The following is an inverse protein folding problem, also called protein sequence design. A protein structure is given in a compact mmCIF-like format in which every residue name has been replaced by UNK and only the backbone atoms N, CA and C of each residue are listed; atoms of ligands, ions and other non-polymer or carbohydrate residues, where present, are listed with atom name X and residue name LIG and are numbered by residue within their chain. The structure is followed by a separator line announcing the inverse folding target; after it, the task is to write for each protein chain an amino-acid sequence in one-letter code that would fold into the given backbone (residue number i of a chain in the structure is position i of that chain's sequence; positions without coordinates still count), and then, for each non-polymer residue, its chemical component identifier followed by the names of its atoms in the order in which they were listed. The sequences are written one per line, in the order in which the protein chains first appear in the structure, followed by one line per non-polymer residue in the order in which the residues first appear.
data_IF_184699981310
#
_entry.id   IF_184699981310
#
_cell.length_a   1.000
_cell.length_b   1.000
_cell.length_c   1.000
_cell.angle_alpha   90.00
_cell.angle_beta   90.00
_cell.angle_gamma   90.00
#
_symmetry.space_group_name_H-M   'P 1'
#
loop_
_entity.id
_entity.type
_entity.pdbx_description
1 polymer ?
#
# COMPACT_ATOMS: atom_id res chain seq x y z
N UNK A 1 -4.46 18.59 -5.27
CA UNK A 1 -5.08 17.35 -5.35
C UNK A 1 -5.63 16.85 -6.12
N UNK A 2 -5.03 16.70 -7.33
CA UNK A 2 -5.15 16.05 -8.93
C UNK A 2 -5.43 14.70 -8.60
N UNK A 3 -5.39 13.82 -7.89
CA UNK A 3 -5.35 12.68 -8.14
C UNK A 3 -6.68 12.56 -6.83
N UNK A 4 -7.98 13.22 -6.74
CA UNK A 4 -8.69 12.71 -5.96
C UNK A 4 -10.17 11.95 -6.74
N UNK A 5 -10.31 10.78 -6.09
CA UNK A 5 -11.44 9.68 -6.26
C UNK A 5 -10.33 8.66 -7.29
N UNK A 6 -8.77 8.84 -7.44
CA UNK A 6 -7.91 8.14 -8.13
C UNK A 6 -7.68 6.54 -7.35
N UNK A 7 -7.86 5.66 -7.66
CA UNK A 7 -7.06 4.16 -7.12
C UNK A 7 -5.47 4.17 -7.40
N UNK A 8 -4.56 4.30 -6.21
CA UNK A 8 -3.21 3.86 -7.28
C UNK A 8 -2.72 2.94 -6.49
N UNK A 9 -2.00 1.46 -7.23
CA UNK A 9 -1.27 0.88 -6.26
C UNK A 9 0.36 0.81 -6.75
N UNK A 10 0.77 0.71 -5.64
CA UNK A 10 2.46 1.12 -5.72
C UNK A 10 2.91 -0.10 -4.98
N UNK A 11 3.91 -0.88 -5.97
CA UNK A 11 4.42 -2.14 -5.59
C UNK A 11 5.80 -1.86 -5.33
N UNK A 12 6.49 -3.10 -4.17
CA UNK A 12 7.78 -2.24 -4.34
C UNK A 12 7.68 -1.17 -3.13
N UNK A 13 6.31 -0.87 -2.29
CA UNK A 13 5.83 0.03 -1.20
C UNK A 13 6.27 0.16 -0.05
N UNK A 14 7.68 -1.14 0.28
CA UNK A 14 8.38 -0.83 1.78
C UNK A 14 9.53 -0.01 2.04
N UNK A 15 10.04 0.36 0.87
CA UNK A 15 11.49 0.91 1.38
C UNK A 15 11.64 2.23 0.55
N UNK A 16 12.86 2.93 1.07
CA UNK A 16 13.44 4.02 0.10
C UNK A 16 11.98 4.62 -0.70
N UNK A 17 12.12 5.22 -1.93
CA UNK A 17 11.70 5.64 -2.84
C UNK A 17 10.26 5.05 -2.95
N UNK A 18 9.78 3.40 -3.06
CA UNK A 18 8.92 3.16 -3.19
C UNK A 18 7.62 3.33 -2.12
N UNK A 19 8.50 4.29 -0.76
CA UNK A 19 8.06 4.22 0.29
C UNK A 19 7.58 6.15 0.37
N UNK A 20 8.04 6.80 -0.49
CA UNK A 20 7.81 8.30 -0.97
C UNK A 20 6.98 8.17 -1.82
N UNK A 21 6.70 7.95 -2.66
CA UNK A 21 5.49 7.89 -3.74
C UNK A 21 4.18 7.31 -3.50
N UNK A 22 3.77 6.31 -2.12
CA UNK A 22 2.78 7.05 -1.74
C UNK A 22 2.18 7.91 -0.68
N UNK A 23 3.06 8.30 0.19
CA UNK A 23 2.67 9.28 0.66
C UNK A 23 2.35 10.95 -0.04
N UNK A 24 2.99 11.00 -1.33
CA UNK A 24 2.89 11.99 -2.39
C UNK A 24 1.53 11.61 -2.74
N UNK A 25 1.21 10.52 -3.30
CA UNK A 25 -0.05 10.32 -3.81
C UNK A 25 -1.10 10.72 -3.23
N UNK A 26 -1.43 9.84 -1.84
CA UNK A 26 -2.22 10.37 -0.78
C UNK A 26 -2.53 11.66 -0.26
N UNK A 27 -1.27 12.44 -0.13
CA UNK A 27 -1.98 14.00 -0.29
C UNK A 27 -2.36 14.50 -1.13
N UNK A 28 -2.51 14.21 -2.73
CA UNK A 28 -2.62 14.23 -3.46
C UNK A 28 -4.43 13.93 -3.32
N UNK A 29 -4.88 13.08 -2.74
CA UNK A 29 -6.10 12.88 -2.28
C UNK A 29 -6.58 11.72 -3.29
N UNK A 30 -5.25 10.52 -3.77
CA UNK A 30 -6.00 9.51 -3.84
C UNK A 30 -5.76 8.60 -2.96
N UNK A 31 -6.36 7.18 -3.58
CA UNK A 31 -6.83 5.99 -2.42
C UNK A 31 -5.49 4.97 -2.84
N UNK A 32 -4.41 4.83 -2.12
CA UNK A 32 -3.39 4.02 -2.23
C UNK A 32 -3.34 2.37 -1.85
N UNK A 33 -3.36 1.82 -2.79
CA UNK A 33 -2.85 0.11 -2.61
C UNK A 33 -1.22 -0.05 -2.43
N UNK A 34 -0.77 -0.27 -1.24
CA UNK A 34 0.23 -0.94 -1.15
C UNK A 34 0.98 -2.22 -1.41
N UNK A 35 1.64 -2.48 -2.20
CA UNK A 35 1.89 -3.99 -2.34
C UNK A 35 3.18 -4.15 -1.89
N UNK A 36 4.05 -4.83 -1.01
CA UNK A 36 5.30 -5.72 -1.14
C UNK A 36 5.27 -6.87 0.25
N UNK A 37 6.70 -7.56 0.29
CA UNK A 37 6.83 -8.76 0.55
C UNK A 37 6.77 -8.28 2.10
N UNK A 38 7.25 -7.29 3.00
CA UNK A 38 7.24 -7.19 3.97
C UNK A 38 6.83 -6.20 4.80
N UNK A 39 5.64 -7.11 5.16
CA UNK A 39 4.03 -6.31 5.84
C UNK A 39 4.69 -5.50 7.17
N UNK A 40 5.50 -5.53 7.97
CA UNK A 40 5.50 -4.38 8.58
C UNK A 40 6.00 -3.04 8.48
N UNK A 41 6.87 -2.82 7.63
CA UNK A 41 7.44 -1.96 7.00
C UNK A 41 6.18 -1.54 5.69
N UNK A 42 5.31 -2.41 5.26
CA UNK A 42 4.25 -1.36 4.65
C UNK A 42 2.90 -1.13 5.34
N UNK A 43 3.10 -1.60 6.78
CA UNK A 43 2.18 -0.94 7.69
C UNK A 43 2.42 0.23 8.24
N UNK A 44 3.66 0.50 8.46
CA UNK A 44 4.61 1.81 8.94
C UNK A 44 4.03 2.84 7.84
N UNK A 45 4.19 2.42 6.60
CA UNK A 45 4.19 3.35 5.34
C UNK A 45 2.32 3.59 5.73
N UNK A 46 1.73 2.47 5.60
CA UNK A 46 0.51 3.15 5.55
C UNK A 46 -0.50 3.94 6.79
N UNK A 47 0.86 3.96 8.13
CA UNK A 47 0.15 4.33 9.22
C UNK A 47 0.28 6.16 9.24
N UNK A 48 1.47 6.36 8.88
CA UNK A 48 2.36 8.14 8.21
C UNK A 48 0.93 8.20 7.10
N UNK A 49 0.99 7.72 6.26
CA UNK A 49 -0.80 8.07 5.32
C UNK A 49 -1.94 8.73 6.06
N UNK A 50 -2.38 7.66 6.48
CA UNK A 50 -3.04 7.64 7.59
C UNK A 50 -3.31 8.95 8.59
N UNK A 51 -2.07 8.23 9.21
CA UNK A 51 -1.98 9.92 10.08
C UNK A 51 -1.88 11.52 9.56
N UNK A 52 -0.95 11.52 8.13
CA UNK A 52 -1.67 12.95 7.10
C UNK A 52 -2.96 12.88 6.92
N UNK A 53 -4.19 11.93 7.03
CA UNK A 53 -4.93 12.44 6.42
C UNK A 53 -5.51 12.00 5.14
N UNK A 54 -4.75 10.76 5.15
CA UNK A 54 -4.80 10.52 3.51
C UNK A 54 -5.60 9.24 3.39
N UNK A 55 -5.57 7.95 2.51
CA UNK A 55 -5.87 6.73 2.35
C UNK A 55 -5.08 5.74 2.09
N UNK A 56 -5.02 4.54 2.72
CA UNK A 56 -4.15 3.49 2.58
C UNK A 56 -4.63 2.06 2.91
N UNK A 57 -4.32 1.15 1.82
CA UNK A 57 -4.50 0.16 2.12
C UNK A 57 -3.50 -0.93 1.74
N UNK A 58 -3.06 -1.96 2.58
CA UNK A 58 -2.20 -3.23 2.60
C UNK A 58 -1.91 -4.34 1.63
N UNK A 59 -1.89 -5.12 1.06
CA UNK A 59 -1.50 -5.91 0.25
C UNK A 59 -0.19 -7.05 0.48
N UNK A 60 -0.10 -7.78 0.69
CA UNK A 60 1.07 -8.81 0.89
C UNK A 60 0.82 -10.14 0.00
N UNK A 61 1.35 -9.49 -1.45
CA UNK A 61 1.35 -11.05 -1.88
C UNK A 61 2.25 -11.93 -1.98
N UNK A 62 1.74 -13.07 -2.48
CA UNK A 62 1.97 -14.73 -2.11
C UNK A 62 4.19 -14.36 -2.59
N UNK A 63 4.59 -14.92 -1.87
CA UNK A 63 5.88 -15.19 -2.34
C UNK A 63 5.86 -16.32 -3.91
N UNK A 64 4.85 -17.11 -3.28
CA UNK A 64 4.68 -17.91 -4.91
C UNK A 64 3.58 -17.16 -5.65
N UNK A 65 3.02 -17.08 -6.71
CA UNK A 65 1.53 -16.43 -7.17
C UNK A 65 0.96 -17.43 -7.93
N UNK A 66 1.74 -18.80 -7.71
CA UNK A 66 0.94 -20.19 -8.05
C UNK A 66 0.31 -21.05 -6.32
N UNK A 67 1.06 -20.01 -5.74
CA UNK A 67 0.77 -21.13 -4.23
C UNK A 67 -0.65 -20.77 -3.73
N UNK A 68 -1.31 -22.28 -3.75
CA UNK A 68 -3.04 -22.33 -3.34
C UNK A 68 -3.37 -21.33 -2.53
N UNK A 69 -4.36 -20.39 -2.91
CA UNK A 69 -5.02 -19.63 -1.77
C UNK A 69 -5.28 -20.54 -0.86
N UNK A 70 -4.85 -20.62 0.32
CA UNK A 70 -5.18 -20.98 1.68
C UNK A 70 -5.96 -20.50 2.05
N UNK A 71 -7.36 -20.43 1.85
CA UNK A 71 -8.95 -20.14 2.57
C UNK A 71 -8.95 -19.27 3.95
N UNK A 72 -8.46 -18.39 4.48
CA UNK A 72 -8.89 -18.20 5.49
C UNK A 72 -10.21 -19.06 6.05
N UNK A 73 -10.06 -19.78 6.78
CA UNK A 73 -11.26 -20.83 7.61
C UNK A 73 -11.90 -19.45 8.18
N UNK A 74 -13.38 -19.28 7.76
CA UNK A 74 -14.34 -18.79 8.77
C UNK A 74 -14.21 -18.74 10.27
#
# INVERSE_FOLDING_TARGET
MELANKTVIVTGASSEIGAAAPRLFASEGANVVLAARRPDELRSVAEDIIRGGGSASVVQPPRDPFAPKVGKAL
#
